data_IF_098210840441
#
_entry.id   IF_098210840441
#
_cell.length_a   1.000
_cell.length_b   1.000
_cell.length_c   1.000
_cell.angle_alpha   90.00
_cell.angle_beta   90.00
_cell.angle_gamma   90.00
#
_symmetry.space_group_name_H-M   'P 1'
#
loop_
_entity.id
_entity.type
_entity.pdbx_description
1 polymer ?
#
# COMPACT_ATOMS: atom_id res chain seq x y z
N UNK A 1 41.90 -5.11 -1.72
CA UNK A 1 41.08 -4.63 -1.35
C UNK A 1 40.11 -3.79 -2.61
N UNK A 2 39.16 -4.86 -2.79
CA UNK A 2 37.88 -4.40 -4.08
C UNK A 2 36.73 -3.86 -3.03
N UNK A 3 36.88 -2.43 -3.47
CA UNK A 3 35.41 -2.13 -3.18
C UNK A 3 34.26 -2.56 -3.84
N UNK A 4 33.68 -3.30 -3.22
CA UNK A 4 32.36 -3.93 -3.62
C UNK A 4 31.32 -2.83 -3.55
N UNK A 5 30.86 -2.43 -4.46
CA UNK A 5 30.04 -1.56 -5.02
C UNK A 5 28.70 -2.29 -4.58
N UNK A 6 28.16 -1.49 -3.68
CA UNK A 6 26.92 -2.06 -3.28
C UNK A 6 25.80 -1.28 -4.44
N UNK A 7 25.24 -2.32 -5.57
CA UNK A 7 24.60 -2.00 -6.40
C UNK A 7 23.30 -1.41 -5.54
N UNK A 8 22.74 -0.73 -5.53
CA UNK A 8 21.61 0.25 -5.01
C UNK A 8 20.50 -1.12 -5.68
N UNK A 9 19.74 -1.24 -4.61
CA UNK A 9 18.16 -2.34 -4.99
C UNK A 9 17.58 -1.38 -5.80
N UNK A 10 16.90 -2.08 -6.92
CA UNK A 10 16.26 -0.99 -7.67
C UNK A 10 14.96 -0.52 -7.40
N UNK A 11 14.60 0.56 -7.77
CA UNK A 11 13.43 1.19 -7.18
C UNK A 11 12.49 0.93 -7.16
N UNK A 12 11.03 0.82 -6.73
CA UNK A 12 9.66 0.14 -7.04
C UNK A 12 8.89 -0.06 -8.18
N UNK A 13 9.05 1.10 -8.58
CA UNK A 13 8.88 1.75 -10.42
C UNK A 13 9.42 1.13 -10.91
N UNK A 14 11.11 0.59 -11.17
CA UNK A 14 11.51 0.54 -11.74
C UNK A 14 11.47 -1.60 -11.85
N UNK A 15 11.10 -1.98 -10.65
CA UNK A 15 10.66 -3.41 -10.73
C UNK A 15 8.99 -3.42 -11.21
N UNK A 16 7.84 -2.15 -10.82
CA UNK A 16 6.95 -2.68 -11.63
C UNK A 16 6.98 -2.51 -13.47
N UNK A 17 7.94 -1.59 -13.69
CA UNK A 17 8.32 -1.77 -14.96
C UNK A 17 8.69 -2.96 -15.66
N UNK A 18 9.62 -3.35 -15.02
CA UNK A 18 9.96 -4.94 -15.59
C UNK A 18 8.72 -5.98 -15.78
N UNK A 19 7.40 -5.98 -14.58
CA UNK A 19 6.44 -6.84 -14.63
C UNK A 19 5.52 -5.92 -15.61
N UNK A 20 5.51 -4.89 -15.98
CA UNK A 20 4.58 -4.30 -17.32
C UNK A 20 5.31 -4.55 -18.45
N UNK A 21 6.56 -4.98 -18.52
CA UNK A 21 7.44 -4.87 -19.91
C UNK A 21 7.01 -6.57 -20.02
N UNK A 22 7.05 -7.27 -18.92
CA UNK A 22 6.93 -9.12 -19.30
C UNK A 22 5.48 -9.01 -19.76
N UNK A 23 4.34 -8.28 -19.03
CA UNK A 23 3.27 -8.32 -19.56
C UNK A 23 2.86 -7.94 -20.58
N UNK A 24 3.68 -7.20 -21.39
CA UNK A 24 3.49 -6.38 -22.91
C UNK A 24 3.55 -7.51 -23.75
N UNK A 25 4.48 -8.96 -23.52
CA UNK A 25 5.40 -9.73 -23.87
C UNK A 25 4.25 -11.36 -23.97
N UNK A 26 4.35 -10.89 -23.05
CA UNK A 26 3.18 -12.38 -22.65
C UNK A 26 1.72 -12.51 -22.61
N UNK A 27 0.86 -11.27 -22.40
CA UNK A 27 -0.43 -11.29 -22.04
C UNK A 27 -1.10 -11.27 -23.28
N UNK A 28 -2.17 -11.83 -23.57
CA UNK A 28 -2.91 -11.22 -24.73
C UNK A 28 -3.33 -10.03 -24.93
N UNK A 29 -3.52 -9.57 -26.38
CA UNK A 29 -3.87 -8.07 -25.85
C UNK A 29 -5.25 -7.74 -25.33
N UNK A 30 -6.22 -8.58 -25.29
CA UNK A 30 -7.56 -8.13 -24.95
C UNK A 30 -7.47 -7.93 -22.89
N UNK A 31 -6.69 -9.25 -22.51
CA UNK A 31 -6.13 -9.13 -21.20
C UNK A 31 -5.18 -7.81 -20.59
N UNK A 32 -4.52 -7.94 -21.86
CA UNK A 32 -3.46 -6.42 -21.36
C UNK A 32 -4.16 -4.68 -21.15
N UNK A 33 -5.19 -5.05 -22.68
CA UNK A 33 -6.21 -3.78 -22.32
C UNK A 33 -7.46 -3.88 -21.11
N UNK A 34 -7.85 -4.83 -21.01
CA UNK A 34 -8.51 -5.12 -19.72
C UNK A 34 -8.04 -4.55 -18.41
N UNK A 35 -6.89 -4.88 -18.29
CA UNK A 35 -5.66 -4.48 -17.34
C UNK A 35 -5.44 -2.91 -16.85
N UNK A 36 -5.13 -2.67 -18.35
CA UNK A 36 -4.61 -0.70 -18.79
C UNK A 36 -6.06 0.13 -18.59
N UNK A 37 -7.01 -0.39 -18.81
CA UNK A 37 -8.00 1.00 -19.12
C UNK A 37 -8.73 0.78 -17.87
N UNK A 38 -8.67 -0.14 -16.89
CA UNK A 38 -9.59 -0.14 -15.63
C UNK A 38 -8.46 0.91 -15.00
N UNK A 39 -6.79 0.59 -15.05
CA UNK A 39 -6.05 1.46 -14.62
C UNK A 39 -6.09 3.19 -14.91
N UNK A 40 -5.99 3.29 -15.81
CA UNK A 40 -6.31 4.54 -16.79
C UNK A 40 -7.64 4.85 -16.09
N UNK A 41 -9.07 4.36 -16.60
CA UNK A 41 -9.78 5.15 -15.43
C UNK A 41 -9.79 5.38 -14.28
N UNK A 42 -9.26 4.85 -13.29
CA UNK A 42 -8.83 5.07 -11.93
C UNK A 42 -8.00 6.52 -12.11
N UNK A 43 -7.13 6.19 -12.70
CA UNK A 43 -5.90 7.49 -12.30
C UNK A 43 -7.01 9.05 -12.80
N UNK A 44 -7.66 8.81 -14.51
CA UNK A 44 -8.83 9.88 -14.96
C UNK A 44 -9.82 10.27 -13.92
N UNK A 45 -10.04 9.31 -12.61
CA UNK A 45 -11.29 9.68 -11.79
C UNK A 45 -10.56 10.17 -10.62
N UNK A 46 -9.26 10.02 -10.26
CA UNK A 46 -8.61 10.27 -9.14
C UNK A 46 -8.97 11.70 -8.92
N UNK A 47 -9.48 12.15 -8.05
CA UNK A 47 -9.33 13.58 -7.43
C UNK A 47 -11.16 13.95 -7.79
N UNK A 48 -11.96 13.76 -8.05
CA UNK A 48 -13.15 13.92 -8.75
C UNK A 48 -14.10 13.67 -7.36
N UNK A 49 -13.90 12.73 -6.51
CA UNK A 49 -14.29 12.48 -5.19
C UNK A 49 -13.61 13.01 -4.07
N UNK A 50 -14.11 13.60 -2.90
CA UNK A 50 -13.20 14.07 -1.58
C UNK A 50 -12.48 12.51 -1.02
N UNK A 51 -11.05 12.76 -0.67
CA UNK A 51 -10.27 11.70 -0.21
C UNK A 51 -9.68 11.85 0.73
N UNK A 52 -9.15 11.21 1.55
CA UNK A 52 -7.46 11.57 2.47
C UNK A 52 -6.91 12.15 2.15
N UNK A 53 -6.61 13.63 2.91
CA UNK A 53 -5.19 14.80 2.66
C UNK A 53 -4.60 15.09 3.68
N UNK A 54 -3.69 15.57 3.90
CA UNK A 54 -2.88 16.13 4.98
C UNK A 54 -3.43 17.03 5.79
N UNK A 55 -3.81 17.17 6.72
CA UNK A 55 -4.22 17.77 7.54
C UNK A 55 -5.27 16.94 8.34
N UNK A 56 -6.21 16.21 7.66
CA UNK A 56 -7.76 15.18 8.54
C UNK A 56 -7.12 14.39 9.23
N UNK A 57 -8.53 14.19 10.12
CA UNK A 57 -8.55 13.43 11.48
C UNK A 57 -9.16 12.16 10.61
N UNK A 58 -8.51 10.69 11.14
CA UNK A 58 -8.90 10.20 10.48
C UNK A 58 -10.24 8.99 11.87
N UNK A 59 -11.19 8.91 11.52
CA UNK A 59 -12.14 8.35 11.98
C UNK A 59 -11.78 6.79 13.33
N UNK A 60 -12.04 6.97 14.62
CA UNK A 60 -11.62 6.15 15.28
C UNK A 60 -11.77 4.73 14.77
N UNK A 61 -10.94 3.88 14.39
CA UNK A 61 -11.01 2.77 13.69
C UNK A 61 -10.54 1.75 14.63
N UNK A 62 -10.60 0.65 14.62
CA UNK A 62 -10.05 -0.87 15.07
C UNK A 62 -9.91 -1.35 13.95
N UNK A 63 -8.90 -1.93 13.55
CA UNK A 63 -8.43 -3.40 12.58
C UNK A 63 -7.99 -4.69 13.14
N UNK A 64 -8.26 -5.59 12.46
CA UNK A 64 -7.41 -6.92 13.27
C UNK A 64 -6.25 -7.16 12.66
N UNK A 65 -5.69 -7.70 13.57
CA UNK A 65 -4.42 -8.28 13.15
C UNK A 65 -4.44 -10.11 12.79
N UNK A 66 -3.37 -10.05 12.11
CA UNK A 66 -3.68 -12.21 11.74
C UNK A 66 -3.85 -12.89 12.62
N UNK A 67 -3.58 -12.52 13.76
CA UNK A 67 -3.75 -13.61 14.64
C UNK A 67 -5.04 -13.28 15.55
N UNK A 68 -6.01 -12.35 15.03
CA UNK A 68 -7.48 -11.89 15.60
C UNK A 68 -7.47 -10.99 16.53
N UNK A 69 -6.44 -10.22 17.20
CA UNK A 69 -6.22 -9.10 17.66
C UNK A 69 -6.80 -7.84 17.09
N UNK A 70 -7.37 -7.14 17.83
CA UNK A 70 -7.88 -5.86 17.42
C UNK A 70 -6.64 -4.65 17.51
N UNK A 71 -6.25 -4.32 16.53
CA UNK A 71 -5.14 -3.38 16.69
C UNK A 71 -6.06 -1.42 16.24
N UNK A 72 -6.26 -0.95 17.20
CA UNK A 72 -6.93 0.52 17.01
C UNK A 72 -5.59 1.64 16.59
N UNK A 73 -6.21 2.70 15.90
CA UNK A 73 -5.16 3.77 14.82
C UNK A 73 -4.88 4.36 16.04
N UNK A 74 -5.11 4.51 17.60
CA UNK A 74 -4.78 5.05 18.37
C UNK A 74 -3.43 4.49 19.00
N UNK A 75 -3.68 2.94 19.02
CA UNK A 75 -2.80 2.10 19.74
C UNK A 75 -1.32 2.21 18.33
N UNK A 76 -1.44 2.02 17.66
CA UNK A 76 -0.89 2.46 16.24
C UNK A 76 0.34 3.91 16.08
N UNK A 77 -0.21 4.82 16.74
CA UNK A 77 0.53 5.98 17.07
C UNK A 77 0.66 6.95 18.49
N UNK A 78 0.60 5.42 19.64
CA UNK A 78 0.75 5.80 21.08
C UNK A 78 2.45 6.62 21.09
N UNK A 79 3.02 5.74 20.42
CA UNK A 79 4.36 6.41 20.59
C UNK A 79 5.63 7.64 19.51
N UNK A 80 4.40 7.84 18.75
CA UNK A 80 5.02 9.03 18.02
C UNK A 80 3.77 7.93 16.38
N UNK A 81 4.59 9.23 15.62
CA UNK A 81 3.97 8.33 14.16
C UNK A 81 3.52 7.08 13.69
N UNK A 82 2.85 6.73 12.72
CA UNK A 82 2.75 5.47 11.96
C UNK A 82 2.74 5.95 10.88
N UNK A 83 3.30 4.48 10.10
CA UNK A 83 3.19 4.64 8.61
C UNK A 83 2.29 3.19 8.00
N UNK A 84 0.73 4.11 7.18
CA UNK A 84 0.03 2.62 6.95
C UNK A 84 -0.24 2.27 5.45
N UNK A 85 0.55 1.42 5.22
CA UNK A 85 0.32 1.14 3.65
C UNK A 85 -0.84 -0.24 3.36
N UNK A 86 -1.90 0.71 2.54
CA UNK A 86 -2.98 0.26 1.71
C UNK A 86 -2.66 -0.62 0.79
N UNK A 87 -3.24 -1.73 0.19
CA UNK A 87 -2.58 -2.51 -0.34
C UNK A 87 -4.03 -3.68 -1.18
N UNK A 88 -4.02 -3.87 -2.14
CA UNK A 88 -5.39 -4.81 -2.62
C UNK A 88 -5.65 -5.86 -2.08
N UNK A 89 -5.13 -7.07 -2.14
CA UNK A 89 -5.02 -8.49 -1.80
C UNK A 89 -4.08 -8.91 -1.76
N UNK A 90 -3.89 -10.33 -0.57
CA UNK A 90 -2.53 -11.20 -0.83
C UNK A 90 -1.95 -11.90 -1.91
N UNK A 91 -2.86 -12.26 -2.74
CA UNK A 91 -2.38 -13.07 -4.36
C UNK A 91 -2.43 -11.57 -5.19
N UNK A 92 -2.39 -10.43 -4.96
CA UNK A 92 -1.95 -9.37 -6.32
C UNK A 92 -0.50 -9.24 -6.04
N UNK A 93 -0.18 -9.73 -7.62
CA UNK A 93 1.06 -9.50 -8.72
C UNK A 93 1.77 -7.89 -7.98
N UNK A 94 1.54 -7.18 -8.47
CA UNK A 94 1.93 -5.86 -7.68
C UNK A 94 2.15 -5.87 -6.39
N UNK A 95 1.15 -6.12 -5.42
CA UNK A 95 1.67 -6.29 -3.55
C UNK A 95 2.44 -6.92 -3.50
N UNK A 96 2.51 -8.33 -3.93
CA UNK A 96 3.95 -8.68 -3.72
C UNK A 96 5.18 -8.58 -4.44
N UNK A 97 5.22 -7.65 -4.76
CA UNK A 97 6.69 -6.79 -5.28
C UNK A 97 6.54 -5.81 -4.34
N UNK A 98 5.27 -4.77 -4.05
CA UNK A 98 5.56 -3.56 -2.95
C UNK A 98 5.79 -4.14 -1.90
N UNK A 99 5.34 -4.90 -1.04
CA UNK A 99 5.65 -5.42 0.40
C UNK A 99 7.00 -5.87 0.86
N UNK A 100 7.84 -6.38 0.03
CA UNK A 100 9.03 -7.06 -0.10
C UNK A 100 10.17 -5.66 -0.09
N UNK A 101 9.37 -4.71 -1.26
CA UNK A 101 10.23 -3.82 -1.57
C UNK A 101 9.91 -2.61 -0.01
N UNK A 102 9.07 -2.58 0.58
CA UNK A 102 8.94 -1.73 1.54
C UNK A 102 9.89 -2.37 3.15
N UNK A 103 9.69 -3.74 3.05
CA UNK A 103 10.16 -4.31 4.05
C UNK A 103 12.08 -4.18 4.34
N UNK A 104 12.23 -4.62 2.86
CA UNK A 104 13.80 -4.31 2.39
C UNK A 104 14.68 -3.07 2.56
N UNK A 105 13.44 -2.25 2.48
CA UNK A 105 13.78 -0.35 2.04
C UNK A 105 13.48 0.68 3.08
N UNK A 106 12.07 0.61 3.65
CA UNK A 106 11.22 1.45 4.31
C UNK A 106 11.10 0.86 6.51
N UNK A 107 11.07 -0.34 6.31
CA UNK A 107 10.80 -1.13 7.38
C UNK A 107 11.99 -0.77 8.21
N UNK A 108 13.46 -0.96 7.93
CA UNK A 108 14.83 -0.89 8.47
C UNK A 108 15.03 0.74 9.18
N UNK A 109 14.30 1.60 8.43
CA UNK A 109 14.79 3.23 8.68
C UNK A 109 13.85 3.48 10.14
N UNK A 110 12.58 2.89 9.56
CA UNK A 110 11.40 2.94 10.70
C UNK A 110 11.51 2.74 12.25
N UNK A 111 11.95 1.03 11.72
CA UNK A 111 12.31 0.32 13.07
C UNK A 111 13.45 1.13 13.71
N UNK A 112 14.66 1.60 13.34
CA UNK A 112 15.52 2.34 13.68
C UNK A 112 14.81 3.92 14.25
N UNK A 113 13.78 4.54 13.60
CA UNK A 113 13.56 5.60 14.15
C UNK A 113 12.17 5.62 15.18
N UNK A 114 12.09 3.79 15.86
CA UNK A 114 10.66 3.59 16.60
C UNK A 114 9.25 3.80 15.77
N UNK A 115 9.38 3.72 14.70
CA UNK A 115 8.06 4.35 13.90
C UNK A 115 7.34 3.21 13.54
N UNK A 116 6.04 3.03 13.93
CA UNK A 116 5.25 2.23 13.39
C UNK A 116 4.91 1.92 12.45
N UNK A 117 4.89 0.26 11.33
CA UNK A 117 4.43 0.47 9.99
C UNK A 117 3.12 -0.84 10.57
N UNK A 118 2.43 -0.14 9.32
CA UNK A 118 1.22 -1.42 9.07
C UNK A 118 0.61 -1.60 7.48
N UNK A 119 0.71 -2.79 6.85
CA UNK A 119 -0.02 -2.88 5.66
C UNK A 119 -1.46 -3.15 5.76
N UNK A 120 -2.45 -3.00 5.05
CA UNK A 120 -4.64 -2.77 5.39
C UNK A 120 -4.51 -3.25 4.16
N UNK A 121 -5.46 -4.35 4.41
CA UNK A 121 -6.34 -4.78 3.34
C UNK A 121 -7.29 -5.51 3.77
N UNK A 122 -8.41 -5.21 2.96
CA UNK A 122 -9.94 -5.76 3.38
C UNK A 122 -10.20 -7.03 3.40
N UNK A 123 -8.83 -8.11 2.95
CA UNK A 123 -9.19 -9.54 2.98
C UNK A 123 -9.22 -10.01 4.28
N UNK A 124 -10.32 -11.34 4.77
CA UNK A 124 -10.05 -11.83 5.96
C UNK A 124 -8.46 -12.20 6.46
N UNK A 125 -8.58 -12.53 7.76
CA UNK A 125 -7.55 -12.33 8.26
C UNK A 125 -6.46 -13.64 7.63
N UNK A 126 -6.86 -14.74 7.59
CA UNK A 126 -6.61 -15.87 7.09
C UNK A 126 -5.64 -15.71 5.70
N UNK A 127 -6.35 -15.06 4.67
CA UNK A 127 -5.59 -14.84 3.36
C UNK A 127 -4.32 -13.42 3.73
N UNK A 128 -4.67 -13.21 4.92
CA UNK A 128 -3.26 -11.64 5.23
C UNK A 128 -2.37 -12.58 6.20
N UNK A 129 -2.94 -13.44 6.55
CA UNK A 129 -1.29 -14.67 7.50
C UNK A 129 -0.53 -15.41 6.59
N UNK A 130 -1.21 -15.59 5.08
CA UNK A 130 -0.02 -16.45 3.76
C UNK A 130 0.88 -15.66 3.35
N UNK A 131 0.10 -14.08 3.25
CA UNK A 131 1.52 -13.29 2.85
C UNK A 131 2.41 -12.87 3.13
N UNK A 132 1.76 -12.45 4.82
CA UNK A 132 2.92 -12.57 5.82
C UNK A 132 3.76 -13.40 5.89
N UNK A 133 3.64 -14.73 5.95
CA UNK A 133 4.40 -15.79 6.14
C UNK A 133 5.29 -16.50 4.63
N UNK A 134 4.65 -15.75 3.57
CA UNK A 134 5.35 -16.28 2.24
C UNK A 134 6.14 -14.99 2.39
N UNK A 135 6.00 -13.51 2.13
CA UNK A 135 6.89 -12.56 2.10
C UNK A 135 7.81 -12.14 3.31
N UNK A 136 8.11 -12.83 4.41
CA UNK A 136 8.37 -12.73 5.98
C UNK A 136 8.49 -11.07 6.19
N UNK A 137 6.94 -10.59 6.00
CA UNK A 137 6.69 -9.49 6.69
C UNK A 137 6.79 -9.16 8.00
N UNK A 138 7.72 -8.20 8.78
CA UNK A 138 8.31 -7.90 10.02
C UNK A 138 7.50 -7.16 10.68
N UNK A 139 6.30 -6.58 10.11
CA UNK A 139 5.32 -5.25 10.46
C UNK A 139 3.82 -6.32 10.38
N UNK A 140 2.93 -5.52 11.05
CA UNK A 140 1.65 -6.22 10.94
C UNK A 140 0.81 -5.89 9.94
N UNK A 141 -0.10 -7.12 9.42
CA UNK A 141 -0.78 -7.10 8.39
C UNK A 141 -1.96 -7.27 9.30
N UNK A 142 -3.06 -6.33 8.57
CA UNK A 142 -3.84 -5.81 9.32
C UNK A 142 -5.70 -5.90 8.22
N UNK A 143 -6.41 -6.58 8.86
CA UNK A 143 -7.51 -6.80 7.99
C UNK A 143 -8.37 -5.58 8.00
N UNK A 144 -9.31 -4.87 7.36
CA UNK A 144 -9.79 -3.53 7.14
C UNK A 144 -11.54 -4.01 7.25
N UNK A 145 -11.84 -4.76 7.50
CA UNK A 145 -13.30 -5.47 7.40
C UNK A 145 -14.59 -4.74 6.65
N UNK A 146 -14.66 -5.35 5.41
CA UNK A 146 -15.58 -4.93 4.90
C UNK A 146 -15.56 -2.83 4.26
N UNK A 147 -13.77 -3.11 4.48
CA UNK A 147 -13.67 -1.76 3.61
C UNK A 147 -13.84 -0.28 4.45
N UNK A 148 -14.41 -0.56 5.96
CA UNK A 148 -14.80 0.53 6.52
C UNK A 148 -13.75 1.62 6.60
N UNK A 149 -12.57 1.45 6.70
CA UNK A 149 -11.77 2.63 6.60
C UNK A 149 -11.26 2.82 5.56
N UNK A 150 -11.23 1.98 4.46
CA UNK A 150 -10.51 2.46 3.06
C UNK A 150 -12.11 3.07 2.44
N UNK A 151 -13.26 2.80 2.70
CA UNK A 151 -13.92 3.55 2.12
C UNK A 151 -14.31 5.13 2.90
N UNK A 152 -13.91 5.17 4.51
CA UNK A 152 -14.23 6.25 4.69
C UNK A 152 -13.14 7.40 4.20
N UNK A 153 -11.37 7.17 4.10
CA UNK A 153 -10.35 7.76 3.38
C UNK A 153 -10.66 8.08 1.98
N UNK A 154 -11.90 7.40 1.38
CA UNK A 154 -12.09 7.74 -0.28
C UNK A 154 -10.89 6.48 -1.20
N UNK A 155 -10.33 5.94 -0.68
CA UNK A 155 -9.42 5.22 -1.57
C UNK A 155 -10.09 3.64 -1.98
N UNK A 156 -11.21 3.26 -2.19
CA UNK A 156 -12.08 2.29 -2.96
C UNK A 156 -12.00 2.46 -4.13
N UNK A 157 -12.23 1.61 -4.90
CA UNK A 157 -12.87 1.63 -6.36
C UNK A 157 -13.33 0.09 -6.91
N UNK A 158 -14.30 0.39 -7.69
CA UNK A 158 -15.18 -1.38 -8.37
C UNK A 158 -14.79 -1.47 -9.40
N UNK A 159 -14.51 -2.63 -9.64
CA UNK A 159 -13.87 -3.14 -11.37
C UNK A 159 -14.87 -2.60 -11.70
N UNK A 160 -14.34 -2.20 -13.08
CA UNK A 160 -15.14 -1.75 -14.44
C UNK A 160 -15.84 -3.46 -14.88
N UNK A 161 -16.67 -3.43 -15.62
CA UNK A 161 -17.22 -4.40 -16.27
C UNK A 161 -16.30 -5.20 -16.93
N UNK A 162 -15.27 -5.04 -17.84
CA UNK A 162 -14.49 -6.43 -17.95
C UNK A 162 -13.85 -6.69 -17.48
N UNK A 163 -13.40 -5.89 -16.52
CA UNK A 163 -12.24 -6.50 -15.12
C UNK A 163 -13.32 -7.77 -14.33
N UNK A 164 -14.13 -7.21 -14.23
CA UNK A 164 -15.28 -8.21 -13.64
C UNK A 164 -15.81 -9.44 -13.94
N UNK A 165 -15.96 -9.42 -15.57
CA UNK A 165 -16.11 -10.61 -15.96
C UNK A 165 -15.30 -11.69 -16.29
N UNK A 166 -13.68 -10.68 -16.63
CA UNK A 166 -12.43 -11.15 -16.93
C UNK A 166 -12.35 -11.98 -15.22
N UNK A 167 -12.49 -11.22 -14.05
CA UNK A 167 -12.35 -12.25 -13.20
C UNK A 167 -13.14 -13.41 -12.74
N UNK A 168 -14.23 -13.69 -12.92
CA UNK A 168 -15.45 -14.71 -12.92
C UNK A 168 -15.04 -15.53 -13.97
N UNK A 169 -14.43 -15.34 -15.11
CA UNK A 169 -14.17 -16.32 -16.26
C UNK A 169 -13.27 -17.11 -15.73
N UNK A 170 -12.34 -16.24 -15.09
CA UNK A 170 -11.17 -17.11 -14.09
C UNK A 170 -11.31 -17.94 -13.20
N UNK A 171 -12.89 -17.78 -12.30
CA UNK A 171 -13.45 -18.66 -11.02
C UNK A 171 -13.23 -17.93 -9.84
N UNK A 172 -13.30 -16.31 -10.20
CA UNK A 172 -12.63 -15.55 -9.10
C UNK A 172 -14.64 -15.17 -8.44
N UNK A 173 -14.14 -15.24 -7.18
CA UNK A 173 -15.86 -14.47 -6.73
C UNK A 173 -15.14 -13.67 -5.81
N UNK A 174 -16.26 -12.30 -5.23
CA UNK A 174 -16.46 -11.25 -4.69
C UNK A 174 -15.81 -11.23 -3.31
N UNK A 175 -16.78 -12.80 -2.63
CA UNK A 175 -16.45 -13.62 -1.36
C UNK A 175 -14.98 -13.72 -1.47
N UNK A 176 -14.42 -14.85 -2.07
CA UNK A 176 -13.17 -15.07 -2.10
C UNK A 176 -12.28 -14.23 -2.44
N UNK A 177 -12.26 -12.49 -2.55
CA UNK A 177 -11.54 -11.75 -2.51
C UNK A 177 -11.44 -10.99 -1.46
N UNK A 178 -12.58 -10.27 -0.91
CA UNK A 178 -12.87 -9.73 0.09
C UNK A 178 -13.58 -10.21 1.62
N UNK A 179 -14.48 -11.21 1.14
CA UNK A 179 -15.46 -12.07 2.09
C UNK A 179 -16.52 -10.73 1.84
N UNK A 180 -17.17 -10.26 1.03
CA UNK A 180 -18.16 -9.25 0.49
C UNK A 180 -18.53 -9.68 -0.51
N UNK A 181 -19.85 -9.44 -0.72
CA UNK A 181 -20.50 -9.24 -2.37
C UNK A 181 -20.07 -8.65 -3.47
N UNK A 182 -19.35 -7.55 -2.70
CA UNK A 182 -18.81 -6.29 -3.49
C UNK A 182 -17.43 -6.66 -4.43
N UNK A 183 -17.51 -6.39 -5.66
CA UNK A 183 -16.12 -6.29 -6.39
C UNK A 183 -15.44 -4.99 -6.03
N UNK A 184 -15.21 -4.38 -5.24
CA UNK A 184 -14.72 -3.41 -4.58
C UNK A 184 -13.31 -3.50 -3.72
N UNK A 185 -12.41 -2.70 -4.57
CA UNK A 185 -10.75 -3.21 -3.50
C UNK A 185 -10.60 -1.18 -2.91
N UNK A 186 -9.49 -1.51 -2.43
CA UNK A 186 -8.78 -0.32 -2.04
C UNK A 186 -7.74 0.21 -3.43
N UNK A 187 -7.49 1.03 -4.09
CA UNK A 187 -6.41 2.03 -4.60
C UNK A 187 -5.10 1.34 -3.40
N UNK A 188 -4.05 1.11 -3.82
CA UNK A 188 -2.75 1.31 -2.74
C UNK A 188 -2.42 2.39 -2.73
N UNK A 189 -2.65 3.10 -1.45
CA UNK A 189 -1.99 4.59 -0.63
C UNK A 189 -1.16 3.99 0.56
N UNK A 190 -0.08 5.34 0.77
CA UNK A 190 0.73 5.49 1.91
C UNK A 190 0.20 6.63 2.69
N UNK A 191 -0.11 6.34 3.71
CA UNK A 191 -0.54 7.28 4.60
C UNK A 191 0.45 7.34 6.08
N UNK A 192 0.69 8.44 6.22
CA UNK A 192 1.66 8.77 7.40
C UNK A 192 0.32 9.31 8.45
N UNK A 193 -0.02 8.99 9.81
CA UNK A 193 -0.71 9.51 10.88
C UNK A 193 -0.14 9.33 12.08
N UNK A 194 0.11 11.01 12.74
CA UNK A 194 0.80 11.34 14.16
C UNK A 194 -0.95 11.07 15.25
N UNK A 195 0.24 11.04 15.99
CA UNK A 195 -1.05 11.08 17.62
C UNK A 195 -2.23 11.82 17.13
N UNK A 196 -3.15 11.54 17.84
CA UNK A 196 -4.37 12.44 17.27
C UNK A 196 -5.46 11.88 16.37
N UNK A 197 -4.71 10.69 15.33
CA UNK A 197 -5.20 10.68 13.91
C UNK A 197 -4.96 11.21 12.88
N UNK A 198 -4.34 12.07 13.15
CA UNK A 198 -4.23 13.44 12.25
C UNK A 198 -2.98 13.15 10.85
N UNK A 199 -3.52 13.55 9.67
CA UNK A 199 -3.18 12.69 8.49
C UNK A 199 -1.60 13.84 8.32
N UNK A 200 -0.16 13.55 8.30
CA UNK A 200 0.82 14.03 7.98
C UNK A 200 1.20 14.01 6.85
N UNK A 201 0.73 13.00 5.90
CA UNK A 201 1.07 12.80 4.03
C UNK A 201 0.10 11.60 3.62
N UNK A 202 -0.27 12.08 3.19
CA UNK A 202 -1.45 10.68 2.17
C UNK A 202 -0.84 11.05 0.43
N UNK A 203 -0.42 9.79 0.56
CA UNK A 203 -0.23 9.28 -1.30
C UNK A 203 -1.13 8.15 -1.13
N UNK A 204 -1.96 8.46 -2.79
CA UNK A 204 -2.89 7.76 -2.90
C UNK A 204 -2.31 7.11 -4.46
N UNK A 205 -2.34 5.44 -4.51
CA UNK A 205 -1.83 5.42 -6.08
C UNK A 205 -3.04 5.04 -6.92
N UNK A 206 -3.58 5.35 -7.84
CA UNK A 206 -4.92 5.21 -8.83
C UNK A 206 -4.52 3.91 -9.70
N UNK A 207 -3.09 4.52 -9.88
CA UNK A 207 -2.68 3.09 -11.12
C UNK A 207 -1.67 2.49 -9.76
N UNK A 208 -2.47 0.92 -9.62
CA UNK A 208 -1.60 0.26 -8.58
C UNK A 208 -0.19 -0.42 -8.93
N UNK A 209 0.08 0.31 -10.33
CA UNK A 209 1.95 0.05 -10.41
C UNK A 209 2.52 1.50 -10.38
N UNK A 210 1.73 2.60 -10.12
CA UNK A 210 2.74 3.44 -9.74
C UNK A 210 2.63 4.41 -8.37
N UNK A 211 3.36 3.27 -7.40
CA UNK A 211 3.53 3.42 -6.19
C UNK A 211 4.50 4.68 -5.17
N UNK A 212 4.31 4.65 -3.94
CA UNK A 212 4.95 5.99 -3.44
C UNK A 212 6.51 5.35 -3.17
N UNK A 213 7.51 5.65 -2.91
CA UNK A 213 9.03 5.01 -3.15
C UNK A 213 9.48 5.26 -1.81
N UNK A 214 9.87 4.63 -0.86
CA UNK A 214 10.88 4.74 -0.03
C UNK A 214 11.24 6.32 0.65
N UNK A 215 12.23 6.90 -0.22
CA UNK A 215 12.55 7.92 -0.27
C UNK A 215 11.44 8.99 0.08
N UNK A 216 10.27 9.39 -0.75
CA UNK A 216 9.42 10.07 -0.36
C UNK A 216 8.74 9.83 1.20
N UNK A 217 8.15 8.20 1.62
CA UNK A 217 7.63 8.11 3.04
C UNK A 217 8.81 8.61 3.78
N UNK A 218 10.06 8.19 3.82
CA UNK A 218 10.99 9.07 4.55
C UNK A 218 11.14 10.08 4.80
N UNK A 219 11.26 10.90 3.50
CA UNK A 219 10.97 12.58 3.56
C UNK A 219 9.78 13.27 4.67
N UNK A 220 8.70 12.62 3.95
CA UNK A 220 7.48 13.25 4.60
C UNK A 220 7.28 13.18 6.36
N UNK A 221 8.58 12.04 6.68
CA UNK A 221 8.92 12.03 8.03
C UNK A 221 9.92 13.01 8.88
N UNK A 222 10.53 13.59 7.66
CA UNK A 222 11.65 14.26 7.90
C UNK A 222 13.19 13.01 8.10
N UNK A 223 12.80 12.02 7.60
CA UNK A 223 13.69 10.96 7.97
C UNK A 223 15.48 10.86 6.63
N UNK A 224 16.28 10.54 7.17
CA UNK A 224 17.18 10.06 5.77
C UNK A 224 16.63 8.31 6.04
N UNK A 225 17.52 7.61 4.88
CA UNK A 225 17.49 6.43 4.81
C UNK A 225 18.17 4.98 6.01
N UNK A 226 18.71 5.96 6.91
CA UNK A 226 19.01 5.21 7.80
C UNK A 226 18.05 5.46 9.60
N UNK A 227 17.16 6.19 9.14
CA UNK A 227 15.91 6.50 10.19
C UNK A 227 16.07 7.40 11.05
N UNK A 228 17.14 8.57 10.82
CA UNK A 228 17.92 9.52 11.63
C UNK A 228 17.37 10.77 10.69
N UNK A 229 17.16 11.76 11.83
CA UNK A 229 16.86 12.81 11.20
C UNK A 229 17.48 13.60 10.00
N UNK A 230 17.04 14.09 8.93
CA UNK A 230 17.35 14.18 7.88
C UNK A 230 17.77 15.36 7.95
N UNK A 231 19.60 16.00 8.23
CA UNK A 231 20.69 17.18 7.93
C UNK A 231 19.19 18.11 7.57
N UNK A 232 19.60 19.19 8.53
CA UNK A 232 18.41 20.68 7.99
C UNK A 232 19.88 20.64 6.74
N UNK A 233 19.38 21.47 5.72
CA UNK A 233 19.55 21.76 4.84
C UNK A 233 20.07 23.07 4.80
N UNK A 234 21.10 23.87 5.60
CA UNK A 234 21.66 25.25 5.85
C UNK A 234 21.71 25.40 4.65
N UNK A 235 20.94 26.27 3.92
CA UNK A 235 21.22 27.02 2.57
C UNK A 235 21.83 28.28 3.28
N UNK A 236 23.56 28.46 3.74
CA UNK A 236 23.68 29.83 3.35
C UNK A 236 23.26 30.72 2.47
N UNK A 237 22.86 31.73 2.93
CA UNK A 237 22.47 33.00 2.14
C UNK A 237 23.69 33.50 0.99
#
# INVERSE_FOLDING_TARGET
MSTEQTATAPSLRARFQAVEDERRRSWSPEALAINLNQRALLVREHGTRPHVVAGDTLPPTTLTRTDRQPVTLDALVANGPAVLVFFRFATCPACNIALPYYRDTLWPALKAAGIALAAISPQPVEKLAEITTRQDLPFPILSDPGLALSRALGLTYVFDTPSREAALAKGGTSEALNGTASWELPKPAVIVITPGRTVRYADISPDWMDRTETPAILSALGLDAQGQPAKAQHHAA
#
